data_IF_880172396726
#
_entry.id   IF_880172396726
#
_cell.length_a   1.000
_cell.length_b   1.000
_cell.length_c   1.000
_cell.angle_alpha   90.00
_cell.angle_beta   90.00
_cell.angle_gamma   90.00
#
_symmetry.space_group_name_H-M   'P 1'
#
loop_
_entity.id
_entity.type
_entity.pdbx_description
1 polymer ?
#
# COMPACT_ATOMS: atom_id res chain seq x y z
N UNK A 1 23.97 -17.53 -58.65
CA UNK A 1 22.82 -17.16 -57.80
C UNK A 1 24.16 -16.11 -56.85
N UNK A 2 24.76 -16.14 -56.98
CA UNK A 2 26.05 -15.41 -56.32
C UNK A 2 26.65 -14.17 -56.57
N UNK A 3 25.91 -13.27 -57.81
CA UNK A 3 26.45 -12.58 -58.81
C UNK A 3 25.60 -10.87 -58.76
N UNK A 4 24.56 -11.23 -57.80
CA UNK A 4 23.50 -10.48 -57.90
C UNK A 4 23.58 -9.40 -56.58
N UNK A 5 24.47 -10.11 -55.75
CA UNK A 5 24.52 -8.79 -54.44
C UNK A 5 25.10 -8.12 -54.62
N UNK A 6 26.39 -7.94 -55.57
CA UNK A 6 27.35 -6.77 -55.41
C UNK A 6 26.52 -5.75 -56.25
N UNK A 7 25.75 -5.89 -57.19
CA UNK A 7 25.06 -5.05 -57.98
C UNK A 7 23.99 -4.13 -57.79
N UNK A 8 23.37 -4.83 -56.57
CA UNK A 8 22.62 -4.00 -55.64
C UNK A 8 23.43 -3.06 -54.57
N UNK A 9 24.25 -3.37 -54.20
CA UNK A 9 24.96 -2.44 -53.68
C UNK A 9 25.63 -1.43 -54.18
N UNK A 10 26.12 -1.26 -55.25
CA UNK A 10 26.65 -0.01 -56.57
C UNK A 10 25.34 0.86 -56.92
N UNK A 11 24.12 0.36 -57.01
CA UNK A 11 22.82 0.69 -57.50
C UNK A 11 22.29 1.38 -56.37
N UNK A 12 22.65 1.16 -54.95
CA UNK A 12 21.12 1.62 -54.28
C UNK A 12 22.73 2.46 -52.84
N UNK A 13 23.20 3.19 -53.03
CA UNK A 13 24.02 3.56 -51.86
C UNK A 13 23.28 3.42 -50.86
N UNK A 14 22.03 4.40 -50.98
CA UNK A 14 20.67 4.67 -50.07
C UNK A 14 20.63 3.95 -48.77
N UNK A 15 21.08 2.32 -49.13
CA UNK A 15 21.03 1.45 -48.16
C UNK A 15 22.44 1.34 -47.21
N UNK A 16 23.32 1.69 -48.01
CA UNK A 16 24.55 2.21 -46.77
C UNK A 16 24.56 3.07 -45.91
N UNK A 17 24.21 3.88 -46.11
CA UNK A 17 24.30 5.50 -45.48
C UNK A 17 22.47 5.41 -44.88
N UNK A 18 22.68 5.33 -43.26
CA UNK A 18 21.36 5.21 -42.91
C UNK A 18 20.36 6.72 -43.13
N UNK A 19 18.94 6.54 -42.42
CA UNK A 19 18.72 7.61 -42.97
C UNK A 19 18.93 9.07 -41.87
N UNK A 20 19.05 9.99 -42.67
CA UNK A 20 19.81 11.09 -41.72
C UNK A 20 19.00 11.59 -40.71
N UNK A 21 19.64 11.45 -39.39
CA UNK A 21 18.98 11.77 -38.14
C UNK A 21 18.83 12.93 -38.08
N UNK A 22 18.74 14.03 -38.86
CA UNK A 22 18.33 15.43 -38.88
C UNK A 22 17.00 15.62 -39.22
N UNK A 23 15.94 14.50 -39.26
CA UNK A 23 14.43 15.01 -39.06
C UNK A 23 13.53 13.91 -38.28
N UNK A 24 14.47 13.88 -37.22
CA UNK A 24 13.45 13.63 -35.54
C UNK A 24 13.39 14.69 -35.17
N UNK A 25 12.48 15.32 -35.52
CA UNK A 25 11.75 16.58 -34.39
C UNK A 25 10.83 15.58 -33.87
N UNK A 26 11.74 15.87 -32.38
CA UNK A 26 11.41 15.31 -31.55
C UNK A 26 10.30 15.98 -30.91
N UNK A 27 9.18 16.16 -31.33
CA UNK A 27 7.87 16.25 -30.90
C UNK A 27 7.53 15.18 -30.21
N UNK A 28 7.91 15.10 -29.00
CA UNK A 28 7.63 14.85 -27.59
C UNK A 28 6.49 14.88 -27.45
N UNK A 29 5.57 14.56 -27.81
CA UNK A 29 3.57 14.20 -27.65
C UNK A 29 3.89 14.58 -26.39
N UNK A 30 3.71 15.31 -25.47
CA UNK A 30 3.98 15.80 -24.10
C UNK A 30 2.28 14.77 -23.91
N UNK A 31 2.19 13.37 -23.50
CA UNK A 31 0.82 13.12 -23.44
C UNK A 31 0.02 13.76 -22.36
N UNK A 32 -0.76 14.59 -22.51
CA UNK A 32 -1.31 15.25 -21.63
C UNK A 32 -1.26 14.44 -20.48
N UNK A 33 -0.50 15.12 -19.55
CA UNK A 33 -0.81 14.62 -18.58
C UNK A 33 -2.46 14.83 -17.96
N UNK A 34 -2.92 14.02 -18.10
CA UNK A 34 -4.97 14.14 -17.19
C UNK A 34 -4.37 14.40 -15.96
N UNK A 35 -5.08 15.71 -16.07
CA UNK A 35 -4.88 16.72 -14.73
C UNK A 35 -5.95 15.48 -13.64
N UNK A 36 -5.04 15.00 -12.93
CA UNK A 36 -6.62 14.48 -11.98
C UNK A 36 -7.43 15.15 -11.36
N UNK A 37 -8.90 15.05 -11.82
CA UNK A 37 -9.65 15.83 -10.74
C UNK A 37 -9.44 16.12 -9.32
N UNK A 38 -9.22 17.48 -9.17
CA UNK A 38 -8.72 18.11 -7.64
C UNK A 38 -9.92 17.82 -6.81
N UNK A 39 -9.61 16.62 -6.10
CA UNK A 39 -11.01 16.15 -4.84
C UNK A 39 -11.24 17.40 -3.91
N UNK A 40 -12.41 17.60 -3.97
CA UNK A 40 -13.12 18.48 -3.24
C UNK A 40 -12.68 18.12 -1.58
N UNK A 41 -12.56 18.78 -0.78
CA UNK A 41 -11.76 18.82 0.71
C UNK A 41 -13.03 18.44 1.39
N UNK A 42 -14.20 18.17 0.65
CA UNK A 42 -15.28 17.30 1.48
C UNK A 42 -15.69 16.63 1.06
N UNK A 43 -15.67 15.93 0.12
CA UNK A 43 -15.11 14.82 -0.55
C UNK A 43 -14.15 13.49 0.18
N UNK A 44 -12.80 14.30 0.51
CA UNK A 44 -12.19 13.73 1.12
C UNK A 44 -12.41 13.62 2.75
N UNK A 45 -12.78 14.35 3.53
CA UNK A 45 -13.21 14.12 4.39
C UNK A 45 -14.60 13.23 4.62
N UNK A 46 -15.43 13.30 3.39
CA UNK A 46 -16.41 11.78 4.25
C UNK A 46 -15.59 10.33 3.60
N UNK A 47 -14.52 10.71 2.75
CA UNK A 47 -13.77 9.31 2.53
C UNK A 47 -12.99 8.91 3.31
N UNK A 48 -12.30 9.86 4.09
CA UNK A 48 -12.03 9.47 5.41
C UNK A 48 -12.88 8.61 6.86
N UNK A 49 -13.54 9.39 6.96
CA UNK A 49 -14.81 9.01 7.92
C UNK A 49 -15.31 7.70 7.26
N UNK A 50 -15.67 7.00 6.00
CA UNK A 50 -15.75 6.04 5.57
C UNK A 50 -14.72 4.84 5.90
N UNK A 51 -13.50 5.74 5.48
CA UNK A 51 -12.26 4.64 5.95
C UNK A 51 -12.40 3.92 7.35
N UNK A 52 -12.31 4.80 8.15
CA UNK A 52 -12.36 4.97 9.56
C UNK A 52 -13.61 3.72 10.40
N UNK A 53 -14.42 4.24 10.15
CA UNK A 53 -15.64 3.21 10.01
C UNK A 53 -15.90 2.11 9.42
N UNK A 54 -15.30 1.55 7.97
CA UNK A 54 -14.79 0.44 7.61
C UNK A 54 -13.97 -0.47 8.54
N UNK A 55 -12.63 0.39 9.25
CA UNK A 55 -11.80 -0.36 9.99
C UNK A 55 -12.62 -0.44 11.19
N UNK A 56 -13.61 0.27 11.90
CA UNK A 56 -13.97 -0.13 13.33
C UNK A 56 -15.04 -1.10 12.97
N UNK A 57 -16.04 -1.02 12.32
CA UNK A 57 -16.86 -1.93 12.11
C UNK A 57 -16.76 -3.68 11.69
N UNK A 58 -16.56 -3.47 9.76
CA UNK A 58 -15.73 -5.00 9.81
C UNK A 58 -14.08 -4.91 10.15
N UNK A 59 -13.58 -4.46 10.73
CA UNK A 59 -12.32 -4.81 11.65
C UNK A 59 -11.70 -5.63 10.18
N UNK A 60 -11.39 -5.08 8.71
CA UNK A 60 -10.64 -5.68 7.36
C UNK A 60 -9.29 -6.04 7.90
N UNK A 61 -8.57 -5.34 8.81
CA UNK A 61 -7.76 -5.31 9.44
C UNK A 61 -6.53 -6.70 10.33
N UNK A 62 -8.03 -7.29 10.67
CA UNK A 62 -7.08 -8.64 10.73
C UNK A 62 -7.04 -9.79 10.17
N UNK A 63 -7.39 -9.63 8.87
CA UNK A 63 -7.17 -10.37 7.87
C UNK A 63 -5.60 -10.00 7.30
N UNK A 64 -4.45 -11.06 7.71
CA UNK A 64 -2.85 -10.67 7.50
C UNK A 64 -2.90 -10.40 6.11
N UNK A 65 -3.63 -10.41 5.02
CA UNK A 65 -3.42 -10.17 3.76
C UNK A 65 -4.17 -8.72 3.03
N UNK A 66 -5.04 -8.05 4.20
CA UNK A 66 -5.55 -6.73 3.99
C UNK A 66 -4.65 -5.87 3.39
N UNK A 67 -5.42 -5.40 2.36
CA UNK A 67 -4.27 -4.24 0.80
C UNK A 67 -4.62 -3.32 1.01
N UNK A 68 -4.42 -2.36 0.60
CA UNK A 68 -4.97 -1.15 -0.11
C UNK A 68 -5.53 -0.96 -1.40
N UNK A 69 -5.38 -2.33 -1.86
CA UNK A 69 -5.85 -2.96 -3.39
C UNK A 69 -7.25 -3.10 -3.00
N UNK A 70 -7.57 -3.78 -1.62
CA UNK A 70 -8.82 -4.24 -1.17
C UNK A 70 -9.51 -3.34 -0.61
N UNK A 71 -8.85 -2.30 0.14
CA UNK A 71 -9.84 -1.04 0.46
C UNK A 71 -10.70 -0.19 -0.94
N UNK A 72 -9.46 -0.21 -2.02
CA UNK A 72 -10.43 0.62 -3.43
C UNK A 72 -11.29 -0.44 -3.97
N UNK A 73 -11.45 -1.48 -3.64
CA UNK A 73 -12.55 -2.09 -4.06
C UNK A 73 -13.74 -2.23 -3.31
N UNK A 74 -13.50 -2.42 -2.29
CA UNK A 74 -14.32 -1.99 -1.36
C UNK A 74 -15.45 -0.60 -1.22
N UNK A 75 -14.68 0.16 -1.25
CA UNK A 75 -15.15 1.59 -0.97
C UNK A 75 -15.29 1.90 -2.88
N UNK A 76 -15.23 1.20 -3.90
CA UNK A 76 -15.14 1.77 -5.34
C UNK A 76 -14.43 3.26 -5.78
N UNK A 77 -13.86 3.01 -4.85
CA UNK A 77 -12.65 4.49 -5.57
C UNK A 77 -11.27 4.24 -5.69
N UNK A 78 -10.47 5.04 -6.82
CA UNK A 78 -9.27 4.80 -7.42
C UNK A 78 -8.18 4.89 -6.09
N UNK A 79 -7.51 3.63 -6.63
CA UNK A 79 -6.16 4.12 -5.61
C UNK A 79 -5.56 5.45 -4.97
N UNK A 80 -5.00 5.66 -6.41
CA UNK A 80 -4.80 7.44 -6.15
C UNK A 80 -5.41 8.48 -5.22
N UNK A 81 -6.93 8.42 -5.16
CA UNK A 81 -7.81 9.25 -4.42
C UNK A 81 -7.85 8.49 -2.77
N UNK A 82 -6.90 7.09 -1.89
CA UNK A 82 -7.06 6.93 -0.91
C UNK A 82 -5.81 7.42 -0.57
N UNK A 83 -4.78 7.26 -1.67
CA UNK A 83 -3.07 7.85 -1.17
C UNK A 83 -3.43 9.03 -1.06
N UNK A 84 -4.24 9.94 -1.92
CA UNK A 84 -4.20 11.67 -1.35
C UNK A 84 -5.46 11.52 -0.09
N UNK A 85 -6.44 11.19 0.16
CA UNK A 85 -6.99 10.80 1.58
C UNK A 85 -6.18 10.32 2.53
N UNK A 86 -5.12 9.40 2.48
CA UNK A 86 -3.94 9.27 3.71
C UNK A 86 -3.40 10.44 3.81
N UNK A 87 -2.34 10.99 3.00
CA UNK A 87 -1.58 11.88 3.21
C UNK A 87 -1.99 13.28 3.42
N UNK A 88 -3.07 13.95 2.93
CA UNK A 88 -3.51 15.11 3.10
C UNK A 88 -4.55 14.90 4.40
N UNK A 89 -5.29 14.25 4.56
CA UNK A 89 -6.30 14.39 5.53
C UNK A 89 -6.49 13.58 6.66
N UNK A 90 -6.17 12.29 6.53
CA UNK A 90 -5.46 11.22 7.79
C UNK A 90 -4.41 11.68 8.31
N UNK A 91 -3.49 12.06 7.39
CA UNK A 91 -2.11 12.50 7.81
C UNK A 91 -1.28 11.00 8.46
N UNK A 92 -1.70 10.05 7.57
CA UNK A 92 -0.76 9.25 8.01
C UNK A 92 -1.30 8.00 6.82
N UNK A 93 -0.18 7.11 6.23
CA UNK A 93 -0.01 5.97 5.19
C UNK A 93 -0.77 4.59 5.97
N UNK A 94 -1.31 4.17 4.65
CA UNK A 94 -2.29 2.96 5.05
C UNK A 94 -1.82 2.04 5.94
N UNK A 95 -0.25 1.90 5.41
CA UNK A 95 0.13 0.98 6.56
C UNK A 95 -0.19 1.25 8.18
N UNK A 96 0.10 2.22 8.37
CA UNK A 96 0.64 3.07 9.86
C UNK A 96 -0.74 2.51 10.29
N UNK A 97 -1.82 3.14 9.68
CA UNK A 97 -3.57 3.33 9.92
C UNK A 97 -3.84 1.88 10.41
N UNK A 98 -3.80 0.97 9.59
CA UNK A 98 -3.35 -0.59 9.30
C UNK A 98 -2.58 -1.23 10.58
N UNK A 99 -1.48 -0.81 11.16
CA UNK A 99 -0.80 -1.43 12.11
C UNK A 99 -1.20 -0.63 13.36
N UNK A 100 -1.70 0.70 13.36
CA UNK A 100 -2.49 1.13 14.42
C UNK A 100 -3.76 0.11 15.02
N UNK A 101 -4.60 0.19 14.37
CA UNK A 101 -5.74 -0.56 14.59
C UNK A 101 -5.14 -2.24 14.88
N UNK A 102 -4.65 -2.72 14.55
CA UNK A 102 -3.71 -4.59 14.94
C UNK A 102 -3.42 -4.58 16.10
N UNK A 103 -2.50 -3.43 16.45
CA UNK A 103 -2.11 -3.30 18.03
C UNK A 103 -2.71 -2.60 19.14
N UNK A 104 -3.94 -2.02 18.54
CA UNK A 104 -4.77 -1.52 19.56
C UNK A 104 -5.47 -2.84 19.52
N UNK A 105 -6.15 -3.61 18.53
CA UNK A 105 -6.73 -4.81 19.11
C UNK A 105 -5.95 -5.66 20.00
N UNK A 106 -4.64 -6.20 19.70
CA UNK A 106 -4.20 -6.65 20.08
C UNK A 106 -3.82 -6.22 21.84
N UNK A 107 -3.35 -5.36 21.99
CA UNK A 107 -3.51 -4.81 23.31
C UNK A 107 -5.09 -5.09 24.28
N UNK A 108 -6.21 -4.62 23.44
CA UNK A 108 -7.62 -5.49 23.74
C UNK A 108 -7.42 -6.85 24.24
N UNK A 109 -7.29 -8.23 23.29
CA UNK A 109 -6.57 -9.17 23.55
C UNK A 109 -5.82 -9.52 24.71
N UNK A 110 -4.74 -9.24 25.02
CA UNK A 110 -3.45 -9.00 26.14
C UNK A 110 -4.23 -8.89 27.29
N UNK A 111 -5.49 -8.42 27.33
CA UNK A 111 -5.81 -7.65 28.71
C UNK A 111 -7.52 -8.36 29.13
N UNK A 112 -7.74 -9.29 28.05
CA UNK A 112 -8.94 -9.56 28.36
C UNK A 112 -8.73 -10.98 28.59
N UNK A 113 -10.13 -11.48 29.30
CA UNK A 113 -9.93 -13.33 30.10
C UNK A 113 -9.70 -14.05 29.01
N UNK A 114 -9.81 -13.74 27.76
CA UNK A 114 -8.88 -14.56 26.67
C UNK A 114 -8.24 -14.92 26.57
N UNK A 115 -7.38 -13.78 26.85
CA UNK A 115 -5.94 -14.49 26.87
C UNK A 115 -5.75 -15.85 27.91
N UNK A 116 -6.90 -15.86 29.45
CA UNK A 116 -6.41 -17.52 29.26
C UNK A 116 -6.51 -18.78 28.82
N UNK A 117 -7.29 -18.70 27.69
CA UNK A 117 -7.82 -19.29 26.53
C UNK A 117 -6.80 -19.48 25.52
N UNK A 118 -6.12 -18.16 24.76
CA UNK A 118 -5.37 -18.09 23.57
C UNK A 118 -4.03 -17.94 24.37
N UNK A 119 -3.31 -18.55 23.41
CA UNK A 119 -1.83 -18.50 23.29
C UNK A 119 -1.29 -17.21 22.58
N UNK A 120 0.17 -16.96 23.10
CA UNK A 120 0.64 -15.07 22.36
C UNK A 120 0.49 -15.69 20.82
N UNK A 121 0.67 -16.71 20.37
CA UNK A 121 0.62 -17.67 18.92
C UNK A 121 -0.66 -16.60 18.75
N UNK A 122 -2.00 -17.19 19.41
CA UNK A 122 -3.81 -17.15 18.91
C UNK A 122 -3.48 -15.85 19.17
N UNK A 123 -2.87 -14.95 19.63
CA UNK A 123 -3.17 -13.27 19.91
C UNK A 123 -2.69 -12.84 18.86
N UNK A 124 -2.01 -12.96 18.70
CA UNK A 124 -1.12 -12.29 16.85
C UNK A 124 -1.97 -12.73 15.48
N UNK A 125 -1.93 -14.29 15.66
CA UNK A 125 -3.01 -14.44 14.49
C UNK A 125 -4.38 -13.74 14.61
N UNK A 126 -4.80 -13.51 15.63
CA UNK A 126 -6.28 -13.05 15.86
C UNK A 126 -6.10 -11.40 15.61
N UNK A 127 -5.23 -10.68 15.28
CA UNK A 127 -4.81 -9.26 15.56
C UNK A 127 -4.53 -9.13 13.50
N UNK A 128 -3.96 -9.71 12.89
CA UNK A 128 -4.06 -9.63 11.36
C UNK A 128 -2.47 -10.31 11.53
N UNK A 129 -1.86 -10.40 12.33
CA UNK A 129 -0.21 -10.64 11.83
C UNK A 129 -0.04 -11.82 11.16
N UNK A 130 1.30 -12.18 10.48
CA UNK A 130 1.36 -13.46 9.49
C UNK A 130 2.48 -14.21 10.31
N UNK A 131 3.43 -13.33 11.41
CA UNK A 131 4.17 -13.95 12.04
C UNK A 131 4.89 -13.35 13.61
N UNK A 132 4.98 -14.17 13.94
CA UNK A 132 5.55 -14.09 15.59
C UNK A 132 6.53 -12.65 16.02
N UNK A 133 7.74 -12.59 14.81
CA UNK A 133 8.46 -11.85 14.85
C UNK A 133 8.02 -10.34 14.20
N UNK A 134 7.51 -10.26 13.38
CA UNK A 134 6.25 -9.08 12.76
C UNK A 134 6.00 -8.34 14.21
N UNK A 135 4.74 -8.89 14.54
CA UNK A 135 4.08 -8.58 15.68
C UNK A 135 4.37 -8.44 17.01
N UNK A 136 6.14 -9.15 17.50
CA UNK A 136 7.39 -8.62 18.53
C UNK A 136 7.77 -7.31 17.97
N UNK A 137 8.21 -7.11 16.92
CA UNK A 137 8.94 -5.70 16.57
C UNK A 137 7.91 -4.76 16.54
N UNK A 138 6.58 -4.83 15.86
CA UNK A 138 5.32 -3.50 15.50
C UNK A 138 5.06 -3.49 17.12
N UNK A 139 4.93 -4.34 17.60
CA UNK A 139 4.50 -4.11 19.39
C UNK A 139 5.27 -3.42 20.19
N UNK A 140 5.95 -3.56 19.87
CA UNK A 140 7.51 -2.98 20.44
C UNK A 140 7.78 -1.37 19.78
N UNK A 141 7.83 -1.62 18.91
CA UNK A 141 7.89 0.04 17.98
C UNK A 141 6.55 1.23 18.46
N UNK A 142 5.37 0.42 18.80
CA UNK A 142 3.91 0.92 18.57
C UNK A 142 3.76 1.94 20.34
N UNK A 143 4.42 0.82 21.12
CA UNK A 143 3.81 0.70 22.44
C UNK A 143 5.38 0.88 23.22
N UNK A 144 6.60 0.75 22.85
CA UNK A 144 7.89 1.08 23.61
C UNK A 144 8.21 -0.38 24.51
N UNK A 145 7.33 -1.26 24.64
CA UNK A 145 7.52 -2.62 25.38
C UNK A 145 7.18 -3.72 24.62
N UNK A 146 7.56 -5.09 25.29
CA UNK A 146 6.95 -5.92 24.66
C UNK A 146 5.77 -6.71 25.08
N UNK A 147 5.32 -7.69 23.95
CA UNK A 147 3.92 -8.00 24.39
C UNK A 147 3.90 -8.52 25.93
N UNK A 148 4.85 -9.21 26.26
CA UNK A 148 4.93 -10.33 27.89
C UNK A 148 5.23 -9.00 29.22
N UNK A 149 5.97 -8.24 28.60
CA UNK A 149 6.21 -6.89 29.24
C UNK A 149 5.10 -5.70 29.45
N UNK A 150 4.35 -5.95 28.66
CA UNK A 150 2.87 -5.27 28.27
C UNK A 150 2.28 -6.06 29.58
N UNK A 151 1.61 -6.70 29.32
CA UNK A 151 1.21 -7.71 30.53
C UNK A 151 1.75 -7.58 31.90
N UNK A 152 2.63 -8.10 31.85
CA UNK A 152 3.24 -7.34 33.46
C UNK A 152 2.99 -6.08 34.20
N UNK A 153 3.40 -5.29 33.24
CA UNK A 153 2.76 -3.77 34.31
C UNK A 153 1.21 -3.72 34.32
N UNK A 154 0.43 -4.77 33.25
CA UNK A 154 -0.45 -4.04 33.38
C UNK A 154 -1.32 -4.96 34.97
N UNK A 155 -0.27 -5.81 35.31
CA UNK A 155 -1.29 -6.70 36.43
C UNK A 155 -0.56 -6.30 37.65
N UNK A 156 0.22 -4.94 37.59
CA UNK A 156 0.81 -5.15 38.91
C UNK A 156 0.30 -3.33 38.99
N UNK A 157 -0.64 -2.97 38.39
CA UNK A 157 -1.21 -1.15 38.30
C UNK A 157 -2.82 -1.61 38.61
#
# INVERSE_FOLDING_TARGET
ILSIIPLVMVFYPQVLYGIPVSQISTTASRVPKKEKPAFKTTEMADLAEKILLYFETEKPYLNPSFSLDDLSVYLGVPKYQLYECFNKHLNKKFIELRTNFRIAHAKKLLLSSEMDSLSLEGIWNASGFSSKTNFFTTFKEETGVTPIEFIQQQKLS
#
